data_IF_750009180707
#
_entry.id   IF_750009180707
#
_cell.length_a   1.000
_cell.length_b   1.000
_cell.length_c   1.000
_cell.angle_alpha   90.00
_cell.angle_beta   90.00
_cell.angle_gamma   90.00
#
_symmetry.space_group_name_H-M   'P 1'
#
loop_
_entity.id
_entity.type
_entity.pdbx_description
1 polymer ?
#
# COMPACT_ATOMS: atom_id res chain seq x y z
N UNK A 1 -12.16 -0.86 35.35
CA UNK A 1 -11.76 0.61 34.07
C UNK A 1 -10.39 0.61 34.39
N UNK A 2 -10.01 -0.01 33.38
CA UNK A 2 -7.81 0.39 33.28
C UNK A 2 -8.26 1.20 31.84
N UNK A 3 -7.57 2.35 31.95
CA UNK A 3 -7.85 2.73 30.19
C UNK A 3 -6.62 1.90 29.16
N UNK A 4 -6.77 1.84 28.21
CA UNK A 4 -6.22 1.77 27.13
C UNK A 4 -5.26 2.34 26.24
N UNK A 5 -4.10 2.42 26.85
CA UNK A 5 -3.15 3.48 25.87
C UNK A 5 -3.23 3.56 24.73
N UNK A 6 -3.54 4.42 24.03
CA UNK A 6 -3.77 4.45 22.86
C UNK A 6 -2.15 5.11 22.30
N UNK A 7 -1.31 4.38 22.32
CA UNK A 7 -0.46 4.17 21.99
C UNK A 7 -0.25 5.11 20.25
N UNK A 8 -0.05 6.15 19.97
CA UNK A 8 0.02 7.08 19.16
C UNK A 8 1.23 6.56 18.08
N UNK A 9 0.73 6.23 16.95
CA UNK A 9 1.99 5.91 15.81
C UNK A 9 2.66 6.79 15.56
N UNK A 10 3.76 6.05 15.62
CA UNK A 10 5.20 6.33 15.69
C UNK A 10 5.16 7.69 13.99
N UNK A 11 5.91 8.79 13.85
CA UNK A 11 6.37 9.26 12.51
C UNK A 11 6.11 8.38 11.27
N UNK A 12 7.08 7.55 11.30
CA UNK A 12 7.45 6.46 10.57
C UNK A 12 6.17 5.48 10.29
N UNK A 13 5.49 5.16 10.92
CA UNK A 13 4.41 4.39 11.01
C UNK A 13 3.25 5.44 10.34
N UNK A 14 3.27 6.27 10.65
CA UNK A 14 2.13 7.43 9.71
C UNK A 14 2.54 7.38 8.52
N UNK A 15 3.87 7.47 8.13
CA UNK A 15 4.71 7.83 6.82
C UNK A 15 4.67 6.75 5.77
N UNK A 16 4.84 5.42 6.51
CA UNK A 16 4.57 4.20 5.91
C UNK A 16 3.30 4.04 5.68
N UNK A 17 2.07 4.49 6.21
CA UNK A 17 0.57 4.30 5.85
C UNK A 17 -0.07 5.39 4.79
N UNK A 18 0.71 6.69 4.97
CA UNK A 18 0.79 7.66 3.92
C UNK A 18 1.06 7.30 2.39
N UNK A 19 2.23 6.18 2.42
CA UNK A 19 2.48 5.46 1.54
C UNK A 19 1.93 4.57 0.87
N UNK A 20 1.52 3.58 1.47
CA UNK A 20 0.80 2.75 0.92
C UNK A 20 -0.58 3.53 0.44
N UNK A 21 -1.37 4.22 1.08
CA UNK A 21 -2.79 4.71 0.56
C UNK A 21 -2.07 5.20 -0.72
N UNK A 22 -1.27 5.71 -0.91
CA UNK A 22 -0.95 7.16 -2.07
C UNK A 22 -0.64 5.30 -3.31
N UNK A 23 -0.12 4.36 -2.85
CA UNK A 23 -0.08 3.24 -3.77
C UNK A 23 -1.32 2.44 -3.90
N UNK A 24 -2.21 2.70 -2.97
CA UNK A 24 -3.33 1.82 -3.16
C UNK A 24 -4.71 2.99 -3.70
N UNK A 25 -4.09 4.53 -4.03
CA UNK A 25 -5.19 5.14 -5.16
C UNK A 25 -4.24 4.54 -6.69
N UNK A 26 -3.00 4.24 -6.96
CA UNK A 26 -2.29 4.23 -7.98
C UNK A 26 -2.76 2.51 -8.50
N UNK A 27 -2.74 1.95 -7.50
CA UNK A 27 -3.13 0.77 -7.78
C UNK A 27 -4.45 0.23 -8.44
N UNK A 28 -5.50 1.50 -7.66
CA UNK A 28 -7.00 1.61 -8.44
C UNK A 28 -7.30 2.45 -9.71
N UNK A 29 -6.22 3.20 -9.75
CA UNK A 29 -6.15 3.61 -11.23
C UNK A 29 -5.62 2.73 -12.56
N UNK A 30 -5.00 1.19 -11.85
CA UNK A 30 -4.00 0.81 -12.89
C UNK A 30 -5.65 0.00 -12.90
N UNK A 31 -5.79 -0.55 -12.06
CA UNK A 31 -7.45 -1.52 -12.24
C UNK A 31 -8.27 -1.08 -12.97
N UNK A 32 -8.24 0.04 -13.48
CA UNK A 32 -9.21 1.01 -14.02
C UNK A 32 -9.26 0.40 -15.61
N UNK A 33 -7.93 0.55 -15.91
CA UNK A 33 -7.78 -0.52 -16.95
C UNK A 33 -7.93 -1.85 -17.82
N UNK A 34 -8.20 -2.52 -16.62
CA UNK A 34 -7.93 -4.15 -16.41
C UNK A 34 -9.53 -5.20 -16.24
N UNK A 35 -9.80 -5.32 -17.09
CA UNK A 35 -10.51 -6.15 -17.04
C UNK A 35 -10.73 -7.37 -16.12
N UNK A 36 -10.83 -7.51 -14.55
CA UNK A 36 -10.92 -8.47 -13.80
C UNK A 36 -12.14 -8.37 -13.01
N UNK A 37 -12.39 -10.03 -12.75
CA UNK A 37 -13.76 -10.24 -11.58
C UNK A 37 -13.55 -9.43 -10.38
N UNK A 38 -14.83 -9.27 -10.18
CA UNK A 38 -14.82 -8.46 -8.36
C UNK A 38 -14.45 -8.49 -7.69
N UNK A 39 -14.79 -10.18 -7.94
CA UNK A 39 -13.98 -10.61 -6.42
C UNK A 39 -12.41 -11.28 -6.33
N UNK A 40 -11.63 -10.92 -7.50
CA UNK A 40 -10.26 -11.03 -7.94
C UNK A 40 -9.74 -9.67 -7.46
N UNK A 41 -10.59 -8.37 -7.67
CA UNK A 41 -10.14 -7.17 -8.05
C UNK A 41 -9.56 -6.70 -6.84
N UNK A 42 -10.08 -6.85 -5.64
CA UNK A 42 -9.62 -6.60 -3.92
C UNK A 42 -8.09 -7.22 -4.17
N UNK A 43 -7.95 -9.01 -4.27
CA UNK A 43 -6.56 -9.43 -4.39
C UNK A 43 -5.45 -8.92 -5.34
N UNK A 44 -5.70 -8.80 -6.44
CA UNK A 44 -5.25 -8.03 -7.26
C UNK A 44 -4.50 -6.70 -6.85
N UNK A 45 -5.40 -5.97 -6.32
CA UNK A 45 -4.64 -4.36 -5.70
C UNK A 45 -3.61 -4.46 -4.58
N UNK A 46 -3.92 -5.83 -3.80
CA UNK A 46 -3.25 -5.89 -2.54
C UNK A 46 -1.95 -6.54 -3.19
N UNK A 47 -1.75 -7.07 -4.01
CA UNK A 47 -0.11 -7.65 -4.77
C UNK A 47 0.00 -6.63 -5.29
N UNK A 48 -0.22 -5.99 -6.23
CA UNK A 48 0.13 -4.46 -6.33
C UNK A 48 0.82 -3.40 -5.76
N UNK A 49 0.23 -3.28 -4.67
CA UNK A 49 0.36 -1.98 -3.59
C UNK A 49 1.87 -3.20 -2.87
N UNK A 50 1.91 -4.40 -2.89
CA UNK A 50 2.75 -5.25 -2.66
C UNK A 50 4.32 -4.97 -3.18
N UNK A 51 3.78 -5.31 -4.84
CA UNK A 51 5.29 -5.32 -5.20
C UNK A 51 5.54 -3.54 -5.58
N UNK A 52 4.23 -2.87 -5.49
CA UNK A 52 4.98 -1.23 -5.48
C UNK A 52 6.04 -0.86 -4.12
N UNK A 53 5.57 -1.54 -2.55
CA UNK A 53 6.57 -1.41 -1.65
C UNK A 53 7.89 -2.24 -1.95
N UNK A 54 7.76 -3.30 -2.36
CA UNK A 54 9.16 -3.78 -2.69
C UNK A 54 10.26 -3.80 -3.30
N UNK A 55 9.16 -2.39 -4.71
CA UNK A 55 10.33 -2.03 -5.57
C UNK A 55 10.61 -0.74 -5.51
N UNK A 56 9.70 0.11 -4.14
CA UNK A 56 10.26 1.16 -3.44
C UNK A 56 11.60 1.15 -2.71
N UNK A 57 11.83 -0.24 -1.81
CA UNK A 57 12.78 -1.08 -1.15
C UNK A 57 14.17 -1.61 -1.62
N UNK A 58 13.86 -1.65 -3.26
CA UNK A 58 15.30 -2.17 -3.85
C UNK A 58 16.15 -0.75 -3.89
N UNK A 59 17.16 -1.19 -4.09
CA UNK A 59 18.39 -0.22 -4.22
C UNK A 59 18.62 0.24 -5.79
N UNK A 60 18.55 1.69 -6.04
CA UNK A 60 18.06 2.05 -6.98
C UNK A 60 19.84 1.46 -7.88
N UNK A 61 19.64 1.04 -8.96
CA UNK A 61 20.11 0.68 -10.19
C UNK A 61 20.76 2.28 -10.47
N UNK A 62 22.26 2.71 -10.26
CA UNK A 62 22.89 3.60 -10.39
C UNK A 62 23.44 2.82 -11.76
N UNK A 63 22.59 3.41 -12.67
CA UNK A 63 23.25 3.66 -14.13
C UNK A 63 24.14 4.47 -14.68
#
# INVERSE_FOLDING_TARGET
MMGHSLNKPTPAEEAEAETRHQFAVRANSILAFIECDEEQRPKLRAAIIEAMLWAQAQPKLTQ
#
